data_IF_209248969247
#
_entry.id   IF_209248969247
#
_cell.length_a   1.000
_cell.length_b   1.000
_cell.length_c   1.000
_cell.angle_alpha   90.00
_cell.angle_beta   90.00
_cell.angle_gamma   90.00
#
_symmetry.space_group_name_H-M   'P 1'
#
loop_
_entity.id
_entity.type
_entity.pdbx_description
1 polymer ?
#
# COMPACT_ATOMS: atom_id res chain seq x y z
N UNK A 1 2.52 5.40 -11.46
CA UNK A 1 1.36 4.84 -9.88
C UNK A 1 1.32 3.53 -9.45
N UNK A 2 1.44 2.63 -10.69
CA UNK A 2 2.14 1.07 -10.37
C UNK A 2 3.43 1.04 -9.65
N UNK A 3 4.41 1.29 -9.91
CA UNK A 3 5.99 1.37 -10.18
C UNK A 3 6.59 2.43 -8.79
N UNK A 4 5.57 3.81 -8.59
CA UNK A 4 5.78 4.48 -7.48
C UNK A 4 5.60 4.20 -6.35
N UNK A 5 4.78 2.90 -5.73
CA UNK A 5 4.65 2.84 -4.47
C UNK A 5 6.24 2.40 -3.78
N UNK A 6 6.83 1.71 -4.85
CA UNK A 6 8.24 1.00 -4.02
C UNK A 6 9.41 1.89 -3.84
N UNK A 7 9.17 3.29 -4.43
CA UNK A 7 10.21 4.40 -4.27
C UNK A 7 10.11 5.05 -3.17
N UNK A 8 8.54 5.88 -2.82
CA UNK A 8 7.84 6.45 -2.09
C UNK A 8 8.06 6.13 -0.94
N UNK A 9 7.56 4.69 -0.98
CA UNK A 9 7.59 3.90 0.54
C UNK A 9 8.92 3.69 1.03
N UNK A 10 9.83 3.14 -0.19
CA UNK A 10 11.71 2.87 0.60
C UNK A 10 11.93 4.61 1.12
N UNK A 11 11.89 5.51 0.69
CA UNK A 11 12.09 6.73 0.66
C UNK A 11 11.36 6.95 2.31
N UNK A 12 10.35 6.77 2.51
CA UNK A 12 9.48 6.65 3.84
C UNK A 12 10.05 6.26 5.17
N UNK A 13 10.33 4.62 4.58
CA UNK A 13 10.83 3.84 5.66
C UNK A 13 12.79 4.16 6.15
N UNK A 14 13.38 4.71 4.96
CA UNK A 14 14.76 5.34 5.01
C UNK A 14 15.19 6.76 5.67
N UNK A 15 14.05 7.63 5.87
CA UNK A 15 14.01 9.13 6.32
C UNK A 15 13.68 8.52 7.79
N UNK A 16 13.19 7.62 8.33
CA UNK A 16 12.18 7.34 9.70
C UNK A 16 13.50 6.46 10.41
N UNK A 17 14.39 5.57 9.71
CA UNK A 17 15.40 5.03 10.24
C UNK A 17 16.99 6.14 10.38
N UNK A 18 16.68 7.51 10.33
CA UNK A 18 17.72 8.25 10.94
C UNK A 18 17.78 8.76 11.68
N UNK A 19 17.54 8.53 12.65
CA UNK A 19 17.80 8.98 14.22
C UNK A 19 17.19 8.39 15.32
N UNK A 20 16.28 7.42 15.68
CA UNK A 20 15.83 6.31 16.57
C UNK A 20 14.81 5.54 15.74
N UNK A 21 14.85 3.80 16.01
CA UNK A 21 13.89 3.23 15.71
C UNK A 21 12.61 3.23 16.85
N UNK A 22 11.38 3.91 15.81
CA UNK A 22 10.63 4.09 16.79
C UNK A 22 9.31 3.44 16.37
N UNK A 23 8.96 2.30 16.40
CA UNK A 23 7.86 1.12 16.03
C UNK A 23 6.77 1.67 16.01
N UNK A 24 6.35 2.40 16.64
CA UNK A 24 4.87 3.07 16.73
C UNK A 24 4.71 3.66 15.70
N UNK A 25 5.87 5.03 15.38
CA UNK A 25 5.59 5.92 13.97
C UNK A 25 5.84 5.03 13.13
N UNK A 26 6.95 4.61 13.25
CA UNK A 26 6.65 3.59 11.69
C UNK A 26 5.08 3.19 10.93
N UNK A 27 4.42 1.42 12.44
CA UNK A 27 3.21 1.25 12.20
C UNK A 27 1.94 2.55 11.75
N UNK A 28 2.18 3.66 12.27
CA UNK A 28 1.24 5.06 11.76
C UNK A 28 1.65 5.40 10.25
N UNK A 29 2.49 5.98 10.53
CA UNK A 29 2.97 5.88 9.10
C UNK A 29 2.84 5.10 7.96
N UNK A 30 2.86 4.44 7.96
CA UNK A 30 2.71 2.61 7.20
C UNK A 30 1.43 2.86 6.45
N UNK A 31 0.74 3.01 7.97
CA UNK A 31 -1.07 2.53 8.18
C UNK A 31 -1.37 3.92 7.21
N UNK A 32 -0.99 4.86 7.24
CA UNK A 32 -1.55 6.05 6.62
C UNK A 32 -1.46 6.08 5.36
N UNK A 33 -0.21 5.68 5.05
CA UNK A 33 0.39 5.88 3.91
C UNK A 33 -0.17 4.75 2.45
N UNK A 34 -0.78 3.37 3.24
CA UNK A 34 -1.65 2.56 2.61
C UNK A 34 -2.83 2.92 2.57
N UNK A 35 -3.51 3.08 3.79
CA UNK A 35 -4.83 3.86 3.40
C UNK A 35 -5.37 4.52 2.07
N UNK A 36 -4.22 5.86 1.91
CA UNK A 36 -4.40 6.62 0.80
C UNK A 36 -3.81 5.91 0.01
N UNK A 37 -2.91 5.04 -0.59
CA UNK A 37 -3.02 4.46 -1.44
C UNK A 37 -3.90 3.64 -2.54
N UNK A 38 -4.43 2.67 -1.05
CA UNK A 38 -5.86 1.84 -1.22
C UNK A 38 -7.04 2.86 -1.88
N UNK A 39 -6.54 3.78 -1.40
CA UNK A 39 -7.95 4.80 -1.78
C UNK A 39 -7.82 5.34 -3.27
N UNK A 40 -6.44 5.69 -3.59
CA UNK A 40 -6.47 6.50 -5.02
C UNK A 40 -6.46 4.45 -6.11
N UNK A 41 -6.35 3.65 -5.26
CA UNK A 41 -6.37 2.36 -6.39
C UNK A 41 -7.77 2.05 -6.55
N UNK A 42 -8.17 1.80 -5.48
CA UNK A 42 -9.75 1.58 -5.33
C UNK A 42 -10.94 2.48 -6.45
N UNK A 43 -10.36 3.68 -6.25
CA UNK A 43 -11.07 4.54 -7.42
C UNK A 43 -11.03 4.62 -8.89
N UNK A 44 -9.60 4.22 -9.08
CA UNK A 44 -8.97 3.76 -10.62
C UNK A 44 -9.46 2.33 -10.93
N UNK A 45 -9.97 1.80 -9.59
CA UNK A 45 -10.52 -0.02 -10.12
C UNK A 45 -12.14 0.58 -10.57
N UNK A 46 -12.42 1.16 -9.93
CA UNK A 46 -13.86 1.75 -9.70
C UNK A 46 -14.35 2.44 -11.04
N UNK A 47 -13.00 3.59 -11.87
CA UNK A 47 -13.21 4.12 -13.06
C UNK A 47 -12.89 2.78 -14.26
N UNK A 48 -12.28 2.30 -14.20
CA UNK A 48 -11.61 1.31 -15.12
C UNK A 48 -12.58 -0.25 -15.15
N UNK A 49 -13.79 -0.21 -14.29
CA UNK A 49 -15.20 -1.23 -14.40
C UNK A 49 -13.76 -2.62 -13.45
N UNK A 50 -12.74 -2.46 -12.95
CA UNK A 50 -11.82 -3.83 -12.73
C UNK A 50 -12.83 -4.87 -12.34
N UNK A 51 -12.80 -5.57 -12.67
CA UNK A 51 -13.61 -6.78 -12.34
C UNK A 51 -13.39 -7.63 -10.67
N UNK A 52 -12.15 -7.59 -10.82
CA UNK A 52 -11.88 -8.12 -9.02
C UNK A 52 -11.91 -7.21 -8.26
N UNK A 53 -12.47 -5.95 -8.23
CA UNK A 53 -12.35 -4.84 -7.36
C UNK A 53 -12.66 -5.30 -5.61
N UNK A 54 -13.93 -6.22 -5.34
CA UNK A 54 -14.60 -6.46 -4.25
C UNK A 54 -13.14 -7.60 -3.66
N UNK A 55 -12.73 -8.47 -4.49
CA UNK A 55 -11.32 -9.22 -3.64
C UNK A 55 -10.62 -8.50 -3.48
N UNK A 56 -9.94 -7.29 -4.40
CA UNK A 56 -8.95 -6.37 -3.96
C UNK A 56 -9.18 -5.68 -2.57
N UNK A 57 -10.19 -5.23 -2.61
CA UNK A 57 -10.69 -4.45 -1.10
C UNK A 57 -10.54 -5.23 -0.37
N UNK A 58 -10.95 -6.45 0.16
CA UNK A 58 -10.95 -7.42 1.11
C UNK A 58 -9.41 -7.98 1.79
N UNK A 59 -8.18 -7.46 0.33
CA UNK A 59 -6.41 -7.59 0.76
C UNK A 59 -6.47 -6.59 1.68
N UNK A 60 -6.96 -5.00 0.91
CA UNK A 60 -6.28 -4.05 1.28
C UNK A 60 -6.73 -4.02 2.85
N UNK A 61 -8.19 -4.33 3.29
CA UNK A 61 -8.76 -3.83 4.38
C UNK A 61 -8.21 -4.99 5.33
N UNK A 62 -7.87 -6.29 4.85
CA UNK A 62 -7.09 -7.34 5.58
C UNK A 62 -5.53 -7.08 6.29
N UNK A 63 -4.68 -5.52 5.02
CA UNK A 63 -3.69 -5.70 5.50
C UNK A 63 -3.96 -4.53 6.82
N UNK A 64 -4.81 -3.70 6.92
CA UNK A 64 -5.14 -2.26 7.50
C UNK A 64 -5.63 -2.93 8.72
N UNK A 65 -6.09 -3.71 9.18
CA UNK A 65 -6.51 -4.90 10.47
C UNK A 65 -5.29 -5.17 11.03
N UNK A 66 -4.25 -5.50 9.78
CA UNK A 66 -3.09 -6.61 10.84
C UNK A 66 -1.91 -5.03 11.21
N UNK A 67 -2.21 -4.31 10.29
CA UNK A 67 -1.27 -3.26 11.04
C UNK A 67 -1.87 -2.58 12.10
N UNK A 68 -3.00 -2.53 12.60
CA UNK A 68 -3.74 -2.05 13.96
C UNK A 68 -3.84 -3.03 14.82
N UNK A 69 -3.50 -4.39 14.15
CA UNK A 69 -3.14 -5.28 15.56
C UNK A 69 -2.28 -5.38 15.99
N UNK A 70 -0.48 -4.98 15.13
CA UNK A 70 0.38 -4.67 15.24
C UNK A 70 0.62 -3.02 16.33
N UNK A 71 -0.08 -2.08 15.90
CA UNK A 71 -0.16 -1.33 17.10
C UNK A 71 -0.81 -1.19 18.11
N UNK A 72 -1.57 -2.19 18.30
CA UNK A 72 -2.11 -2.22 19.58
C UNK A 72 -1.04 -3.50 20.29
N UNK A 73 -0.40 -4.47 19.78
CA UNK A 73 0.57 -5.43 20.52
C UNK A 73 1.82 -4.31 21.06
N UNK A 74 2.21 -3.25 20.05
CA UNK A 74 3.08 -2.07 20.54
C UNK A 74 2.95 -1.65 21.35
N UNK A 75 1.32 -1.16 21.67
CA UNK A 75 1.31 0.11 23.08
C UNK A 75 0.81 -0.84 24.20
N UNK A 76 0.48 -1.98 24.21
CA UNK A 76 0.39 -2.84 25.67
C UNK A 76 1.53 -3.36 25.78
N UNK A 77 2.37 -3.03 24.71
CA UNK A 77 4.34 -4.14 25.54
C UNK A 77 4.72 -2.51 26.05
N UNK A 78 4.96 -2.28 27.76
CA UNK A 78 5.49 -1.55 28.44
C UNK A 78 6.73 -1.64 28.56
N UNK A 79 7.54 -0.66 27.29
CA UNK A 79 8.79 -0.32 27.83
C UNK A 79 10.21 -0.92 27.47
N UNK A 80 10.82 -1.09 26.11
CA UNK A 80 12.29 -1.02 25.82
C UNK A 80 12.73 -2.71 25.16
N UNK A 81 11.75 -3.58 25.16
CA UNK A 81 11.87 -4.78 24.66
C UNK A 81 11.67 -5.20 23.35
N UNK A 82 11.15 -4.35 22.52
CA UNK A 82 10.09 -4.62 21.58
C UNK A 82 11.11 -4.01 20.21
N UNK A 83 11.68 -2.99 19.75
CA UNK A 83 12.05 -2.29 19.12
C UNK A 83 12.50 -3.32 17.85
N UNK A 84 13.28 -4.12 18.66
CA UNK A 84 13.57 -5.15 17.17
C UNK A 84 13.10 -6.36 17.06
N UNK A 85 12.27 -7.00 17.53
CA UNK A 85 11.05 -8.37 17.28
C UNK A 85 10.00 -7.58 16.21
N UNK A 86 9.32 -5.63 17.02
CA UNK A 86 8.32 -5.54 16.10
C UNK A 86 8.54 -4.96 14.97
N UNK A 87 10.44 -4.41 15.15
CA UNK A 87 11.17 -3.90 13.47
C UNK A 87 11.14 -4.97 12.64
N UNK A 88 11.42 -6.40 13.29
CA UNK A 88 11.64 -7.18 12.19
C UNK A 88 9.88 -8.15 11.85
N UNK A 89 9.07 -7.88 12.40
CA UNK A 89 7.85 -8.08 11.82
C UNK A 89 7.23 -7.16 11.06
N UNK A 90 7.70 -5.81 11.54
CA UNK A 90 7.70 -5.12 10.24
C UNK A 90 7.90 -5.16 8.88
N UNK A 91 9.55 -5.15 9.18
CA UNK A 91 10.33 -5.42 7.97
C UNK A 91 9.67 -7.06 7.18
N UNK A 92 9.18 -8.19 7.64
CA UNK A 92 8.69 -9.16 7.03
C UNK A 92 7.32 -9.38 7.07
N UNK A 93 6.43 -8.35 7.26
CA UNK A 93 5.14 -7.40 6.79
C UNK A 93 5.39 -6.88 5.06
N UNK A 94 5.97 -5.95 5.46
CA UNK A 94 6.44 -5.07 4.30
C UNK A 94 7.41 -5.93 3.00
N UNK A 95 8.17 -6.93 3.00
CA UNK A 95 8.80 -7.64 2.15
C UNK A 95 7.61 -8.78 1.59
N UNK A 96 6.73 -9.29 2.58
CA UNK A 96 5.54 -10.41 2.15
C UNK A 96 4.47 -9.20 1.27
N UNK A 97 4.29 -8.09 2.16
CA UNK A 97 2.92 -7.52 1.52
C UNK A 97 3.27 -6.78 -0.16
N UNK A 98 4.57 -5.88 -0.01
CA UNK A 98 5.05 -4.86 -1.05
C UNK A 98 5.52 -6.04 -2.29
N UNK A 99 5.54 -6.81 -2.04
CA UNK A 99 6.19 -8.14 -2.56
C UNK A 99 4.93 -9.05 -3.65
N UNK A 100 3.91 -9.43 -2.86
CA UNK A 100 2.63 -10.32 -3.01
C UNK A 100 1.72 -9.26 -3.89
N UNK A 101 1.32 -7.92 -3.04
CA UNK A 101 0.81 -7.40 -3.78
C UNK A 101 0.71 -6.36 -4.62
N UNK A 102 2.14 -5.85 -4.47
CA UNK A 102 2.25 -5.35 -5.76
C UNK A 102 2.49 -5.45 -6.73
N UNK A 103 3.13 -6.91 -6.86
CA UNK A 103 3.19 -7.94 -8.33
C UNK A 103 1.83 -8.43 -9.25
N UNK A 104 1.23 -8.90 -7.73
CA UNK A 104 0.24 -9.86 -8.19
C UNK A 104 -1.08 -8.87 -8.70
N UNK A 105 -1.35 -8.10 -7.82
CA UNK A 105 -2.58 -7.14 -7.81
C UNK A 105 -2.58 -5.99 -8.74
N UNK A 106 -1.94 -5.23 -8.82
CA UNK A 106 -1.65 -3.75 -9.37
C UNK A 106 -1.18 -3.76 -10.70
N UNK A 107 -0.48 -4.94 -11.11
CA UNK A 107 -0.14 -4.92 -12.33
C UNK A 107 -1.25 -6.07 -13.07
N UNK A 108 -2.02 -6.28 -12.19
CA UNK A 108 -2.90 -6.95 -13.38
C UNK A 108 -3.96 -5.61 -13.92
N UNK A 109 -4.35 -4.73 -13.30
CA UNK A 109 -4.58 -3.42 -13.53
C UNK A 109 -4.20 -2.75 -15.08
N UNK A 110 -2.94 -3.19 -14.92
CA UNK A 110 -2.20 -2.44 -16.23
C UNK A 110 -2.92 -2.52 -17.49
N UNK A 111 -3.33 -3.71 -18.31
CA UNK A 111 -4.13 -4.21 -19.09
C UNK A 111 -4.91 -2.97 -19.37
N UNK A 112 -5.95 -3.11 -18.35
CA UNK A 112 -7.65 -2.21 -18.40
C UNK A 112 -6.96 -0.42 -18.31
N UNK A 113 -6.13 0.06 -17.83
CA UNK A 113 -5.31 1.56 -17.68
C UNK A 113 -4.99 1.52 -19.25
N UNK A 114 -4.11 0.78 -20.22
CA UNK A 114 -3.99 1.23 -21.27
C UNK A 114 -5.15 1.00 -22.22
N UNK A 115 -6.41 0.06 -21.71
CA UNK A 115 -7.29 0.13 -22.83
C UNK A 115 -8.51 1.53 -22.65
N UNK A 116 -8.34 1.91 -21.25
CA UNK A 116 -8.74 3.37 -20.96
C UNK A 116 -8.18 4.68 -21.39
N UNK A 117 -6.84 4.23 -21.35
CA UNK A 117 -5.96 5.13 -21.94
C UNK A 117 -6.15 5.24 -23.43
N UNK A 118 -5.91 4.52 -24.51
CA UNK A 118 -6.55 4.46 -25.68
C UNK A 118 -7.82 5.11 -26.51
N UNK A 119 -8.87 4.71 -25.36
CA UNK A 119 -10.65 4.97 -25.39
C UNK A 119 -10.28 6.60 -25.22
N UNK A 120 -10.04 7.04 -23.98
CA UNK A 120 -9.75 8.67 -23.99
C UNK A 120 -8.75 9.79 -24.92
N UNK A 121 -7.81 9.05 -26.22
CA UNK A 121 -7.52 9.22 -26.95
C UNK A 121 -8.11 9.60 -28.59
N UNK A 122 -8.95 8.03 -28.48
CA UNK A 122 -10.09 7.80 -29.59
C UNK A 122 -10.84 9.27 -29.46
N UNK A 123 -11.67 9.30 -28.19
CA UNK A 123 -12.75 10.06 -28.00
C UNK A 123 -12.02 11.70 -27.90
N UNK A 124 -11.27 12.24 -28.14
CA UNK A 124 -10.58 13.23 -27.75
C UNK A 124 -9.76 13.81 -29.30
N UNK A 125 -10.01 12.69 -30.15
CA UNK A 125 -9.88 12.94 -31.74
C UNK A 125 -11.41 13.09 -32.12
N UNK A 126 -12.19 12.50 -31.96
CA UNK A 126 -13.64 12.53 -32.52
C UNK A 126 -14.27 14.09 -32.08
N UNK A 127 -13.98 14.61 -31.10
CA UNK A 127 -14.26 15.69 -30.64
C UNK A 127 -13.88 16.98 -31.07
N UNK A 128 -12.94 16.75 -32.12
CA UNK A 128 -12.55 17.71 -32.70
C UNK A 128 -12.59 17.90 -33.77
#
# INVERSE_FOLDING_TARGET
AIVQIDKDFKDTIWEINGNNFDAMKILESLKLYTEQHFGREEELQRVVKFPYREAHHNEHTNLIKKLDSMMAETKDSSGNYLNTEVGEKIGMLLKGWLFDHVLENDLRMKPYLEEMRELAKKMGRMGR
#
